data_IF_459120830346
#
_entry.id   IF_459120830346
#
_cell.length_a   1.000
_cell.length_b   1.000
_cell.length_c   1.000
_cell.angle_alpha   90.00
_cell.angle_beta   90.00
_cell.angle_gamma   90.00
#
_symmetry.space_group_name_H-M   'P 1'
#
loop_
_entity.id
_entity.type
_entity.pdbx_description
1 polymer ?
#
# COMPACT_ATOMS: atom_id res chain seq x y z
N UNK A 1 -12.58 -5.52 -19.96
CA UNK A 1 -12.63 -5.19 -18.75
C UNK A 1 -12.36 -6.82 -17.76
N UNK A 2 -11.72 -7.33 -17.38
CA UNK A 2 -11.42 -8.61 -16.91
C UNK A 2 -12.20 -9.22 -16.14
N UNK A 3 -12.55 -10.13 -16.91
CA UNK A 3 -13.77 -11.05 -16.15
C UNK A 3 -13.32 -11.85 -15.24
N UNK A 4 -12.27 -11.56 -14.55
CA UNK A 4 -11.30 -12.62 -13.61
C UNK A 4 -12.02 -12.53 -12.08
N UNK A 5 -12.64 -13.51 -11.84
CA UNK A 5 -13.08 -14.04 -10.25
C UNK A 5 -11.95 -13.34 -9.61
N UNK A 6 -12.08 -12.28 -8.94
CA UNK A 6 -11.19 -11.83 -7.48
C UNK A 6 -11.03 -13.04 -6.60
N UNK A 7 -9.93 -12.74 -6.03
CA UNK A 7 -9.16 -13.87 -5.15
C UNK A 7 -9.29 -13.45 -4.04
N UNK A 8 -10.42 -14.11 -2.66
CA UNK A 8 -10.79 -13.37 -1.55
C UNK A 8 -9.14 -13.19 -0.78
N UNK A 9 -9.00 -12.35 -0.24
CA UNK A 9 -7.73 -12.49 0.68
C UNK A 9 -8.23 -11.67 1.53
N UNK A 10 -7.41 -11.51 2.67
CA UNK A 10 -7.56 -10.69 4.29
C UNK A 10 -5.90 -10.39 4.87
N UNK A 11 -5.73 -9.07 5.82
CA UNK A 11 -4.39 -9.05 5.69
C UNK A 11 -5.10 -8.06 7.44
N UNK A 12 -4.33 -9.08 8.78
CA UNK A 12 -4.24 -8.35 9.93
C UNK A 12 -2.68 -8.28 9.93
N UNK A 13 -2.25 -6.92 10.05
CA UNK A 13 -0.92 -6.80 10.11
C UNK A 13 -0.63 -5.73 11.50
N UNK A 14 0.33 -4.97 11.69
CA UNK A 14 0.98 -3.71 12.32
C UNK A 14 1.19 -3.36 10.88
N UNK A 15 0.68 -1.65 11.03
CA UNK A 15 0.81 -0.48 10.10
C UNK A 15 1.87 0.76 10.62
N UNK A 16 2.46 1.16 10.30
CA UNK A 16 3.34 2.55 10.23
C UNK A 16 2.73 3.41 9.09
N UNK A 17 2.44 4.31 9.08
CA UNK A 17 2.52 5.66 7.76
C UNK A 17 2.94 6.47 8.79
N UNK A 18 3.63 7.66 7.63
CA UNK A 18 4.07 8.93 7.56
C UNK A 18 3.76 9.45 6.24
N UNK A 19 3.12 10.66 6.38
CA UNK A 19 3.01 12.17 5.65
C UNK A 19 3.57 13.15 5.81
N UNK A 20 3.85 14.18 4.71
CA UNK A 20 4.44 15.36 4.88
C UNK A 20 3.06 16.40 5.50
N UNK A 21 1.85 15.88 5.75
CA UNK A 21 0.83 17.26 6.31
C UNK A 21 1.04 17.52 7.87
N UNK A 22 0.94 18.35 8.46
CA UNK A 22 1.05 18.74 10.06
C UNK A 22 0.11 17.77 10.43
N UNK A 23 -0.81 18.12 10.20
CA UNK A 23 -1.91 16.94 11.70
C UNK A 23 -2.49 16.21 10.11
N UNK A 24 -2.35 15.20 10.52
CA UNK A 24 -3.92 13.93 10.12
C UNK A 24 -3.61 14.56 8.23
N UNK A 25 -4.92 13.70 7.58
CA UNK A 25 -4.77 13.85 6.31
C UNK A 25 -5.99 15.15 5.79
N UNK A 26 -5.50 16.67 5.48
CA UNK A 26 -6.56 17.62 5.40
C UNK A 26 -7.36 17.03 4.07
N UNK A 27 -7.09 16.27 3.11
CA UNK A 27 -7.74 15.42 2.37
C UNK A 27 -8.53 15.03 2.39
N UNK A 28 -8.89 14.61 3.42
CA UNK A 28 -10.11 13.74 3.97
C UNK A 28 -11.26 14.82 4.25
N UNK A 29 -10.76 15.76 4.34
CA UNK A 29 -12.46 16.86 4.72
C UNK A 29 -11.78 18.13 3.39
N UNK A 30 -11.81 17.44 2.34
CA UNK A 30 -11.98 18.42 1.23
C UNK A 30 -11.11 19.39 1.69
N UNK A 31 -10.08 19.88 2.43
CA UNK A 31 -8.79 20.63 2.63
C UNK A 31 -7.72 19.96 1.63
N UNK A 32 -7.11 21.05 1.00
CA UNK A 32 -5.19 20.91 0.73
C UNK A 32 -4.32 20.57 1.19
N UNK A 33 -3.62 19.24 1.02
CA UNK A 33 -2.50 19.01 1.70
C UNK A 33 -1.54 19.97 1.89
N UNK A 34 -0.78 20.42 3.39
CA UNK A 34 -0.23 21.31 3.70
C UNK A 34 0.31 22.20 3.17
N UNK A 35 1.50 21.38 2.50
CA UNK A 35 2.74 21.68 1.77
C UNK A 35 2.43 21.62 0.66
N UNK A 36 0.97 21.53 -0.35
CA UNK A 36 0.89 21.64 -1.30
C UNK A 36 0.65 20.71 -2.64
N UNK A 37 1.29 20.04 -1.57
CA UNK A 37 1.42 18.36 -2.65
C UNK A 37 1.29 17.52 -1.58
N UNK A 38 1.14 16.13 -1.90
CA UNK A 38 1.21 15.18 -1.23
C UNK A 38 2.13 13.85 -1.12
N UNK A 39 2.97 14.05 -0.15
CA UNK A 39 4.27 12.58 0.11
C UNK A 39 3.64 11.77 1.55
N UNK A 40 3.19 10.15 0.77
CA UNK A 40 3.09 9.35 1.73
C UNK A 40 4.48 8.32 1.67
N UNK A 41 4.29 7.71 3.00
CA UNK A 41 5.27 6.21 3.20
C UNK A 41 4.15 5.50 4.14
N UNK A 42 4.35 4.20 3.46
CA UNK A 42 3.94 3.41 4.95
C UNK A 42 4.49 2.13 4.94
N UNK A 43 4.39 1.36 5.97
CA UNK A 43 4.72 -0.54 5.86
C UNK A 43 3.49 -1.15 6.21
N UNK A 44 3.08 -2.30 6.45
CA UNK A 44 2.61 -3.52 6.91
C UNK A 44 3.41 -4.38 6.97
N UNK A 45 3.49 -4.75 8.80
CA UNK A 45 3.88 -5.92 8.98
C UNK A 45 2.67 -7.07 9.16
N UNK A 46 2.75 -7.94 8.04
CA UNK A 46 1.62 -8.98 8.08
C UNK A 46 1.50 -10.21 8.99
N UNK A 47 1.20 -9.61 10.26
CA UNK A 47 0.91 -11.05 11.44
C UNK A 47 -0.06 -12.10 11.19
N UNK A 48 -1.13 -12.07 10.13
CA UNK A 48 -1.68 -12.86 9.64
C UNK A 48 -2.08 -12.26 8.19
N UNK A 49 -2.13 -13.45 7.10
CA UNK A 49 -2.19 -12.80 6.22
C UNK A 49 -2.83 -14.11 5.25
N UNK A 50 -3.45 -13.73 4.48
CA UNK A 50 -3.82 -14.98 3.19
C UNK A 50 -4.69 -14.66 2.21
N UNK A 51 -4.04 -14.94 0.70
CA UNK A 51 -4.55 -14.51 -0.56
C UNK A 51 -5.19 -16.18 -1.07
N UNK A 52 -6.16 -16.46 -1.16
CA UNK A 52 -7.00 -17.52 -1.28
C UNK A 52 -6.33 -18.53 -0.39
N UNK A 53 -5.87 -19.52 -0.88
CA UNK A 53 -5.13 -20.63 0.21
C UNK A 53 -3.21 -20.07 0.20
N UNK A 54 -3.00 -19.22 -0.42
CA UNK A 54 -1.44 -18.64 -0.06
C UNK A 54 -1.47 -17.60 1.06
N UNK A 55 -0.50 -18.49 1.74
CA UNK A 55 0.14 -17.86 2.75
C UNK A 55 0.83 -16.24 2.85
N UNK A 56 0.47 -15.17 3.70
CA UNK A 56 1.45 -14.41 3.29
C UNK A 56 1.77 -14.05 4.71
N UNK A 57 1.67 -14.85 5.87
CA UNK A 57 2.01 -14.50 7.60
C UNK A 57 3.75 -13.70 7.64
N UNK A 58 4.26 -13.50 8.24
CA UNK A 58 5.34 -12.77 8.27
C UNK A 58 6.56 -11.94 7.17
N UNK A 59 5.19 -12.10 6.19
CA UNK A 59 5.70 -10.87 4.98
C UNK A 59 5.53 -9.45 5.83
N UNK A 60 5.97 -9.07 4.61
CA UNK A 60 5.90 -7.23 4.69
C UNK A 60 5.74 -6.41 3.26
N UNK A 61 5.02 -5.41 3.30
CA UNK A 61 4.39 -4.77 1.97
C UNK A 61 5.01 -3.08 2.53
N UNK A 62 5.99 -2.19 1.77
CA UNK A 62 5.65 -0.93 1.90
C UNK A 62 5.53 -0.18 0.79
N UNK A 63 5.30 1.03 0.64
CA UNK A 63 4.92 1.84 -0.28
C UNK A 63 5.54 3.56 -0.08
N UNK A 64 6.00 4.16 -0.87
CA UNK A 64 6.40 5.34 -0.99
C UNK A 64 5.40 6.30 -2.26
N UNK A 65 4.64 7.43 -2.05
CA UNK A 65 3.79 7.65 -3.20
C UNK A 65 4.12 9.29 -2.69
N UNK A 66 4.11 9.51 -4.02
CA UNK A 66 4.00 11.23 -4.51
C UNK A 66 2.59 11.53 -5.52
N UNK A 67 1.77 13.04 -5.16
CA UNK A 67 1.22 13.45 -5.57
C UNK A 67 1.69 14.84 -5.35
N UNK A 68 1.27 15.35 -6.71
CA UNK A 68 1.86 16.97 -6.81
C UNK A 68 0.60 17.70 -5.86
N UNK A 69 -0.61 17.33 -5.57
CA UNK A 69 -2.10 18.20 -5.21
C UNK A 69 -2.44 16.85 -4.46
N UNK A 70 -3.91 17.55 -4.55
CA UNK A 70 -4.58 16.47 -2.98
C UNK A 70 -4.73 15.12 -4.02
N UNK A 71 -4.59 14.31 -3.17
CA UNK A 71 -4.70 12.32 -3.23
C UNK A 71 -5.90 12.40 -4.53
N UNK A 72 -7.24 12.97 -3.86
CA UNK A 72 -8.27 12.42 -5.12
C UNK A 72 -8.62 13.23 -6.38
N UNK A 73 -7.45 14.34 -6.48
CA UNK A 73 -7.31 15.02 -8.04
C UNK A 73 -6.22 13.94 -8.69
N UNK A 74 -5.55 13.16 -8.58
CA UNK A 74 -4.75 11.56 -8.81
C UNK A 74 -3.38 12.25 -9.67
N UNK A 75 -2.66 11.56 -10.46
CA UNK A 75 -1.59 11.69 -10.88
C UNK A 75 -0.70 11.49 -9.99
N UNK A 76 -0.91 10.83 -8.78
CA UNK A 76 -0.20 9.95 -7.89
C UNK A 76 0.90 8.97 -8.30
N UNK A 77 2.17 8.98 -8.12
CA UNK A 77 3.45 8.19 -8.55
C UNK A 77 3.75 7.11 -7.32
N UNK A 78 3.67 5.91 -7.55
CA UNK A 78 3.43 4.78 -6.13
C UNK A 78 4.92 3.86 -6.55
N UNK A 79 6.12 3.90 -5.46
CA UNK A 79 6.59 2.83 -5.31
C UNK A 79 6.39 1.66 -4.31
N UNK A 80 6.79 0.75 -4.86
CA UNK A 80 5.78 -0.27 -4.26
C UNK A 80 7.46 -0.69 -3.29
N UNK A 81 7.71 -1.14 -2.12
CA UNK A 81 8.60 -2.40 -1.60
C UNK A 81 7.64 -3.70 -1.04
N UNK A 82 8.40 -4.67 -1.20
CA UNK A 82 8.47 -6.33 -0.92
C UNK A 82 8.97 -7.11 -0.36
N UNK A 83 8.90 -7.45 0.84
CA UNK A 83 9.81 -8.31 1.21
C UNK A 83 10.26 -9.17 0.40
N UNK A 84 12.22 -9.29 0.32
CA UNK A 84 12.81 -10.18 -0.20
C UNK A 84 12.21 -11.54 0.23
N UNK A 85 12.21 -12.38 1.28
CA UNK A 85 11.97 -13.32 1.54
C UNK A 85 10.92 -14.04 1.15
N UNK A 86 10.08 -13.13 0.30
CA UNK A 86 8.41 -13.71 -0.23
C UNK A 86 8.66 -14.31 -1.82
N UNK A 87 8.61 -15.69 -2.00
CA UNK A 87 8.44 -16.45 -2.62
C UNK A 87 7.69 -15.78 -3.93
N UNK A 88 7.79 -15.89 -5.21
CA UNK A 88 7.24 -15.56 -6.64
C UNK A 88 5.36 -15.48 -6.75
N UNK A 89 4.77 -16.41 -6.57
CA UNK A 89 3.22 -16.27 -5.73
C UNK A 89 2.99 -15.67 -4.54
N UNK A 90 3.60 -14.75 -3.55
CA UNK A 90 3.55 -14.10 -2.76
C UNK A 90 3.66 -12.86 -2.92
N UNK A 91 5.13 -12.52 -3.90
CA UNK A 91 4.85 -10.92 -4.33
C UNK A 91 3.99 -10.97 -5.56
N UNK A 92 3.75 -11.94 -6.40
CA UNK A 92 2.43 -11.25 -7.70
C UNK A 92 1.18 -11.38 -6.15
N UNK A 93 0.77 -11.68 -5.02
CA UNK A 93 -0.26 -11.74 -4.36
C UNK A 93 -0.18 -10.51 -3.54
N UNK A 94 0.89 -9.87 -3.31
CA UNK A 94 1.46 -8.48 -2.48
C UNK A 94 1.12 -7.39 -3.26
N UNK A 95 1.44 -7.76 -5.03
CA UNK A 95 1.79 -6.47 -5.54
C UNK A 95 -0.26 -6.77 -6.28
N UNK A 96 -0.95 -7.60 -6.80
CA UNK A 96 -2.47 -7.71 -6.72
C UNK A 96 -3.31 -6.66 -5.73
N UNK A 97 -3.07 -7.06 -5.01
CA UNK A 97 -3.37 -6.82 -3.62
C UNK A 97 -2.99 -5.08 -3.26
N UNK A 98 -1.78 -4.51 -3.27
CA UNK A 98 -1.47 -3.25 -3.57
C UNK A 98 -1.93 -2.21 -4.49
N UNK A 99 -1.93 -3.16 -6.04
CA UNK A 99 -2.18 -2.22 -6.85
C UNK A 99 -3.69 -2.27 -6.61
N UNK A 100 -4.56 -2.31 -5.85
CA UNK A 100 -5.87 -2.96 -5.88
C UNK A 100 -6.93 -3.66 -7.02
N UNK A 101 -6.03 -4.48 -7.83
CA UNK A 101 -6.53 -5.60 -8.48
C UNK A 101 -7.88 -6.35 -8.27
N UNK A 102 -7.50 -6.90 -6.45
CA UNK A 102 -8.24 -7.65 -5.80
C UNK A 102 -9.40 -7.18 -5.05
N UNK A 103 -9.62 -5.70 -5.60
CA UNK A 103 -10.45 -4.63 -4.79
C UNK A 103 -9.58 -4.54 -3.08
N UNK A 104 -10.60 -3.96 -1.99
CA UNK A 104 -10.84 -3.72 -0.87
C UNK A 104 -9.90 -2.77 -0.55
N UNK A 105 -10.76 -1.98 0.78
CA UNK A 105 -10.46 -1.06 0.87
C UNK A 105 -9.11 -0.90 1.92
N UNK A 106 -8.11 -0.23 1.92
CA UNK A 106 -7.81 1.27 0.92
C UNK A 106 -7.35 1.11 0.05
N UNK A 107 -6.88 0.05 -0.65
CA UNK A 107 -5.66 0.00 -1.88
C UNK A 107 -6.97 0.15 -3.63
N UNK A 108 -8.26 -0.57 -3.04
CA UNK A 108 -8.92 0.10 -4.37
C UNK A 108 -8.91 1.23 -4.73
N UNK A 109 -9.04 2.15 -3.71
CA UNK A 109 -9.45 3.23 -3.94
C UNK A 109 -8.46 4.18 -4.32
N UNK A 110 -7.63 4.14 -3.69
CA UNK A 110 -5.89 4.75 -3.30
C UNK A 110 -5.38 4.67 -5.49
N UNK A 111 -5.52 3.32 -5.60
CA UNK A 111 -5.28 2.87 -6.65
C UNK A 111 -5.75 3.59 -7.92
N UNK A 112 -6.72 3.93 -7.92
CA UNK A 112 -7.82 4.89 -8.80
C UNK A 112 -6.71 5.93 -8.81
N UNK A 113 -6.08 7.13 -8.12
CA UNK A 113 -5.18 8.08 -8.15
C UNK A 113 -4.08 7.86 -8.79
N UNK A 114 -3.64 6.60 -8.98
CA UNK A 114 -2.31 6.39 -9.45
C UNK A 114 -2.08 6.63 -10.83
N UNK A 115 -1.33 7.25 -11.22
CA UNK A 115 -0.97 7.11 -13.09
C UNK A 115 0.43 6.39 -13.24
N UNK A 116 1.02 6.43 -12.37
CA UNK A 116 2.51 6.35 -12.44
C UNK A 116 2.82 4.76 -11.08
N UNK A 117 3.18 3.55 -11.66
CA UNK A 117 3.77 2.78 -10.94
C UNK A 117 4.97 2.49 -10.98
N UNK A 118 6.16 2.43 -10.47
CA UNK A 118 7.54 2.21 -10.47
C UNK A 118 7.68 0.54 -10.42
N UNK A 119 9.04 0.50 -10.88
CA UNK A 119 9.36 -0.78 -10.49
C UNK A 119 9.52 -1.01 -9.46
N UNK A 120 8.59 -2.46 -8.75
CA UNK A 120 8.36 -2.80 -7.13
C UNK A 120 9.91 -3.13 -7.24
N UNK A 121 10.58 -2.83 -5.97
CA UNK A 121 11.69 -3.29 -5.24
C UNK A 121 11.77 -4.30 -4.39
N UNK A 122 12.51 -5.24 -4.35
CA UNK A 122 12.55 -6.49 -2.97
C UNK A 122 13.28 -6.11 -1.89
N UNK A 123 13.19 -5.85 -1.23
CA UNK A 123 13.64 -5.33 0.37
C UNK A 123 13.75 -6.06 1.45
N UNK A 124 14.71 -6.48 2.44
CA UNK A 124 14.28 -7.18 4.01
C UNK A 124 13.84 -5.52 4.66
N UNK A 125 12.68 -6.02 5.42
CA UNK A 125 12.33 -5.37 6.33
C UNK A 125 12.80 -5.29 7.81
N UNK A 126 13.39 -4.58 8.46
CA UNK A 126 13.30 -4.38 10.41
C UNK A 126 12.07 -4.20 10.90
N UNK A 127 11.50 -4.06 11.48
CA UNK A 127 10.58 -3.96 12.13
C UNK A 127 10.53 -3.81 13.61
N UNK A 128 10.76 -3.14 14.52
CA UNK A 128 10.84 -3.17 15.86
C UNK A 128 9.87 -2.03 16.44
N UNK A 129 9.22 -2.74 16.56
CA UNK A 129 7.82 -2.52 17.12
C UNK A 129 7.94 -3.25 18.72
N UNK A 130 8.02 -1.86 19.57
CA UNK A 130 7.57 -2.84 21.21
C UNK A 130 6.07 -2.45 21.28
N UNK A 131 5.53 -3.75 22.02
CA UNK A 131 4.12 -3.72 22.63
C UNK A 131 4.47 -2.77 24.00
N UNK A 132 3.43 -2.21 24.11
CA UNK A 132 2.92 -0.97 25.04
C UNK A 132 3.21 -1.86 26.36
#
# INVERSE_FOLDING_TARGET
MSNGKKVKWSLEADYLQACNCDYGCPCEFEARPTQGFCDGMGAWRINRGRYGRLSLNGLALGFVAHWPGALHEGNGTLALFIEQKANPKQREALMKIATGQEGGMPFEIIAKTISKLLDPQYVTFDFKIKDK
#
